data_IF_728132558774
#
_entry.id   IF_728132558774
#
_cell.length_a   1.000
_cell.length_b   1.000
_cell.length_c   1.000
_cell.angle_alpha   90.00
_cell.angle_beta   90.00
_cell.angle_gamma   90.00
#
_symmetry.space_group_name_H-M   'P 1'
#
loop_
_entity.id
_entity.type
_entity.pdbx_description
1 polymer ?
#
# COMPACT_ATOMS: atom_id res chain seq x y z
N UNK A 1 14.93 -7.96 2.48
CA UNK A 1 14.11 -7.48 1.19
C UNK A 1 13.19 -8.57 0.66
N UNK A 2 12.15 -8.30 0.51
CA UNK A 2 11.22 -9.21 0.02
C UNK A 2 10.93 -9.23 -1.91
N UNK A 3 10.98 -10.16 -2.21
CA UNK A 3 11.19 -10.58 -3.69
C UNK A 3 9.92 -10.58 -4.61
N UNK A 4 8.89 -10.69 -4.06
CA UNK A 4 7.42 -10.47 -4.65
C UNK A 4 7.39 -8.61 -4.78
N UNK A 5 6.48 -8.38 -6.33
CA UNK A 5 6.27 -7.25 -6.19
C UNK A 5 4.94 -7.33 -7.43
N UNK A 6 4.33 -6.34 -7.09
CA UNK A 6 2.61 -6.30 -7.53
C UNK A 6 2.84 -4.77 -8.63
N UNK A 7 2.21 -4.77 -9.40
CA UNK A 7 1.74 -3.27 -10.22
C UNK A 7 0.60 -2.98 -9.44
N UNK A 8 0.71 -1.68 -9.00
CA UNK A 8 -0.51 -1.15 -8.28
C UNK A 8 -0.49 0.44 -8.70
N UNK A 9 -1.62 1.17 -8.53
CA UNK A 9 -2.26 1.98 -9.30
C UNK A 9 -2.90 2.95 -7.79
N UNK A 10 -1.86 3.73 -7.58
CA UNK A 10 -2.13 5.06 -6.54
C UNK A 10 -3.10 6.09 -6.94
N UNK A 11 -4.30 6.84 -6.01
CA UNK A 11 -4.89 7.54 -6.10
C UNK A 11 -5.21 8.57 -4.72
N UNK A 12 -4.91 9.76 -5.21
CA UNK A 12 -5.53 10.60 -4.19
C UNK A 12 -7.27 10.75 -4.35
N UNK A 13 -8.34 10.11 -3.49
CA UNK A 13 -9.49 10.09 -4.10
C UNK A 13 -10.36 11.76 -3.57
N UNK A 14 -9.62 12.31 -2.85
CA UNK A 14 -10.04 13.96 -2.56
C UNK A 14 -10.02 15.21 -3.68
N UNK A 15 -8.72 14.07 -5.19
CA UNK A 15 -8.27 15.00 -6.18
C UNK A 15 -8.80 14.10 -7.70
N UNK A 16 -9.97 13.84 -7.87
CA UNK A 16 -9.97 12.35 -8.87
C UNK A 16 -9.37 13.45 -10.15
N UNK A 17 -9.54 14.40 -10.31
CA UNK A 17 -8.54 15.13 -11.71
C UNK A 17 -7.05 14.58 -11.63
N UNK A 18 -6.30 14.55 -11.08
CA UNK A 18 -5.21 14.39 -10.70
C UNK A 18 -4.47 13.01 -11.10
N UNK A 19 -3.52 13.28 -11.88
CA UNK A 19 -3.09 11.72 -12.54
C UNK A 19 -2.70 11.01 -11.66
N UNK A 20 -2.73 9.45 -11.65
CA UNK A 20 -2.79 8.35 -11.47
C UNK A 20 -1.23 7.53 -11.52
N UNK A 21 -0.76 7.58 -10.30
CA UNK A 21 0.74 7.08 -10.12
C UNK A 21 0.41 5.34 -10.20
N UNK A 22 1.39 5.16 -11.59
CA UNK A 22 1.24 3.40 -11.63
C UNK A 22 2.78 3.15 -10.97
N UNK A 23 3.01 1.84 -10.05
CA UNK A 23 4.09 1.87 -9.83
C UNK A 23 4.22 0.79 -9.25
N UNK A 24 5.30 -0.04 -9.21
CA UNK A 24 5.81 -1.35 -8.91
C UNK A 24 6.07 -1.38 -7.34
N UNK A 25 5.05 -2.00 -6.87
CA UNK A 25 5.28 -2.09 -5.29
C UNK A 25 6.10 -3.36 -4.41
N UNK A 26 6.49 -3.39 -3.70
CA UNK A 26 7.38 -4.37 -3.19
C UNK A 26 6.15 -4.69 -2.60
N UNK A 27 5.91 -6.52 -2.08
CA UNK A 27 5.04 -6.77 -1.49
C UNK A 27 5.68 -7.35 -0.06
N UNK A 28 5.12 -6.41 0.90
CA UNK A 28 6.16 -6.60 2.47
C UNK A 28 4.79 -6.98 3.48
N UNK A 29 4.59 -8.10 3.77
CA UNK A 29 3.41 -8.22 5.11
C UNK A 29 4.41 -8.13 6.54
N UNK A 30 5.80 -7.63 6.50
CA UNK A 30 6.35 -7.38 7.51
C UNK A 30 6.30 -5.79 7.66
N UNK A 31 5.85 -4.93 6.74
CA UNK A 31 5.19 -3.65 7.06
C UNK A 31 3.39 -3.81 7.35
N UNK A 32 3.58 -3.30 8.03
CA UNK A 32 1.82 -3.10 8.74
C UNK A 32 1.09 -2.52 7.37
N UNK A 33 1.50 -1.23 7.07
CA UNK A 33 0.64 -0.22 5.84
C UNK A 33 1.25 0.21 4.52
N UNK A 34 0.96 1.04 4.17
CA UNK A 34 1.54 1.34 2.91
C UNK A 34 2.69 2.39 3.41
N UNK A 35 3.70 2.02 2.91
CA UNK A 35 4.82 2.79 2.41
C UNK A 35 5.01 3.30 1.12
N UNK A 36 5.37 4.50 1.35
CA UNK A 36 5.54 5.31 0.20
C UNK A 36 6.77 6.16 -0.11
N UNK A 37 7.51 6.19 -1.22
CA UNK A 37 8.77 7.38 -1.40
C UNK A 37 7.75 8.86 -1.20
N UNK A 38 8.56 9.71 -0.75
CA UNK A 38 8.60 11.43 -0.79
C UNK A 38 8.07 12.07 -2.33
N UNK A 39 8.85 11.41 -3.02
CA UNK A 39 8.10 11.90 -4.69
C UNK A 39 6.56 11.07 -5.08
N UNK A 40 6.37 9.98 -4.27
CA UNK A 40 4.92 10.07 -4.50
C UNK A 40 3.81 10.16 -3.92
N UNK A 41 4.18 11.38 -2.86
CA UNK A 41 3.55 11.76 -2.00
C UNK A 41 3.26 12.91 -2.80
N UNK A 42 4.21 13.82 -3.11
CA UNK A 42 4.53 15.00 -3.44
C UNK A 42 3.74 14.47 -4.94
N UNK A 43 3.73 13.86 -6.16
CA UNK A 43 3.08 13.70 -7.09
C UNK A 43 1.55 13.69 -6.81
N UNK A 44 0.80 13.03 -5.94
CA UNK A 44 -0.21 12.78 -5.51
C UNK A 44 -1.10 13.85 -4.34
N UNK A 45 -0.64 15.05 -4.33
CA UNK A 45 -0.56 15.93 -3.51
C UNK A 45 -1.03 15.65 -2.33
N UNK A 46 -0.26 14.66 -1.65
CA UNK A 46 -0.79 14.20 -0.35
C UNK A 46 -0.79 15.17 0.71
N UNK A 47 -1.86 15.52 1.74
CA UNK A 47 -1.64 16.11 2.88
C UNK A 47 -1.30 15.33 4.14
N UNK A 48 -0.41 15.68 4.76
CA UNK A 48 0.08 15.17 6.32
C UNK A 48 -0.95 15.34 7.32
N UNK A 49 -1.09 14.11 8.19
CA UNK A 49 -2.61 14.20 8.48
C UNK A 49 -1.71 14.45 10.17
N UNK A 50 -0.68 13.17 10.06
CA UNK A 50 0.12 13.74 11.53
C UNK A 50 1.42 12.97 11.19
N UNK A 51 2.14 12.54 12.52
CA UNK A 51 3.42 12.55 12.22
C UNK A 51 3.06 10.97 13.15
N UNK A 52 3.87 9.63 12.74
CA UNK A 52 4.23 8.41 13.54
C UNK A 52 5.54 8.33 13.78
N UNK A 53 6.30 7.71 14.82
CA UNK A 53 6.90 6.97 15.22
C UNK A 53 7.26 5.55 14.22
N UNK A 54 7.92 4.85 13.83
CA UNK A 54 8.34 3.42 13.04
C UNK A 54 9.35 3.42 13.49
N UNK A 55 9.31 1.89 13.39
CA UNK A 55 10.45 1.43 13.62
C UNK A 55 10.89 0.24 12.15
N UNK A 56 11.98 0.25 11.56
CA UNK A 56 12.41 0.04 10.10
C UNK A 56 13.12 -1.59 10.40
N UNK A 57 13.36 -2.52 9.49
CA UNK A 57 13.70 -3.30 9.67
C UNK A 57 15.28 -3.75 10.42
N UNK A 58 16.48 -2.14 10.64
CA UNK A 58 17.41 -2.26 11.19
C UNK A 58 17.05 -1.89 12.83
N UNK A 59 15.76 -2.05 12.95
CA UNK A 59 15.72 -1.92 14.41
C UNK A 59 15.74 -0.23 14.93
N UNK A 60 16.28 0.65 14.00
CA UNK A 60 15.84 2.22 14.44
C UNK A 60 14.48 3.04 14.13
N UNK A 61 14.20 4.07 15.37
CA UNK A 61 13.07 4.41 15.28
C UNK A 61 13.14 5.54 14.66
N UNK A 62 12.17 5.98 13.93
CA UNK A 62 12.34 7.32 12.65
C UNK A 62 10.56 8.06 13.35
N UNK A 63 10.73 8.97 13.43
CA UNK A 63 9.65 9.97 13.24
C UNK A 63 8.96 10.80 11.83
N UNK A 64 7.96 9.67 10.96
CA UNK A 64 7.88 10.09 9.43
C UNK A 64 6.29 10.20 9.54
N UNK A 65 6.21 11.20 8.51
CA UNK A 65 4.97 11.79 8.07
C UNK A 65 3.95 10.38 7.59
N UNK A 66 2.44 11.04 8.51
CA UNK A 66 1.34 9.97 7.87
C UNK A 66 0.44 10.92 6.87
N UNK A 67 0.74 10.63 5.36
CA UNK A 67 -0.59 11.01 4.97
C UNK A 67 -1.35 10.23 4.13
N UNK A 68 -2.37 11.23 3.46
CA UNK A 68 -3.68 10.33 2.96
C UNK A 68 -4.80 11.19 2.80
N UNK A 69 -5.78 10.63 2.81
CA UNK A 69 -6.39 9.58 1.93
C UNK A 69 -5.39 8.97 0.49
N UNK A 70 -5.09 8.05 0.60
CA UNK A 70 -4.75 7.01 -0.60
C UNK A 70 -5.54 5.79 -1.27
N UNK A 71 -6.23 6.19 -2.31
CA UNK A 71 -6.97 4.82 -2.56
C UNK A 71 -5.76 3.84 -3.74
N UNK A 72 -5.34 2.51 -2.94
CA UNK A 72 -4.79 1.62 -3.59
C UNK A 72 -5.64 0.75 -4.55
N UNK A 73 -4.97 0.62 -5.82
CA UNK A 73 -5.96 -0.33 -6.53
C UNK A 73 -4.79 -1.41 -7.23
N UNK A 74 -5.43 -2.98 -7.23
CA UNK A 74 -4.74 -3.97 -7.80
C UNK A 74 -5.66 -4.91 -7.99
N UNK A 75 -5.95 -4.63 -9.80
CA UNK A 75 -6.45 -5.60 -10.64
C UNK A 75 -7.62 -5.50 -10.24
N UNK A 76 -8.64 -6.22 -9.55
CA UNK A 76 -9.93 -6.37 -9.90
C UNK A 76 -10.45 -5.18 -8.00
N UNK A 77 -9.66 -5.13 -7.19
CA UNK A 77 -9.19 -4.82 -5.74
C UNK A 77 -9.20 -3.10 -5.87
N UNK A 78 -9.52 -2.27 -4.57
CA UNK A 78 -9.44 -1.09 -3.87
C UNK A 78 -9.94 -1.03 -3.02
N UNK A 79 -8.54 -0.33 -2.26
CA UNK A 79 -8.69 0.15 -0.30
C UNK A 79 -8.54 1.74 -0.07
N UNK A 80 -9.23 2.23 0.56
CA UNK A 80 -8.54 3.50 1.66
C UNK A 80 -7.73 3.35 2.24
N UNK A 81 -6.29 3.93 2.36
CA UNK A 81 -5.56 3.85 3.64
C UNK A 81 -4.71 5.40 3.35
N UNK A 82 -3.93 5.44 4.64
CA UNK A 82 -2.72 6.23 4.66
C UNK A 82 -1.71 5.93 4.19
N UNK A 83 -0.42 6.67 4.06
CA UNK A 83 0.90 6.10 3.86
C UNK A 83 2.02 6.47 4.61
N UNK A 84 2.95 5.73 5.16
CA UNK A 84 3.66 6.64 5.70
C UNK A 84 4.84 7.02 4.61
N UNK A 85 5.58 8.08 4.89
CA UNK A 85 6.45 8.74 4.27
C UNK A 85 7.80 8.52 4.29
N UNK A 86 8.33 7.29 3.86
CA UNK A 86 9.56 6.76 3.92
C UNK A 86 9.99 6.14 2.55
N UNK A 87 11.31 5.48 2.91
CA UNK A 87 12.06 5.18 1.58
C UNK A 87 12.35 5.40 0.43
N UNK A 88 12.20 4.42 -0.39
CA UNK A 88 12.89 4.63 -2.19
C UNK A 88 11.71 3.84 -2.64
N UNK A 89 10.96 2.74 -2.23
CA UNK A 89 10.18 2.66 -3.32
C UNK A 89 9.26 1.95 -2.08
N UNK A 90 7.85 2.31 -3.11
CA UNK A 90 6.55 1.85 -2.41
C UNK A 90 6.59 0.09 -1.95
N UNK A 91 6.10 0.36 -0.29
CA UNK A 91 5.52 -0.90 0.45
C UNK A 91 4.57 -1.47 0.51
N UNK A 92 3.58 -2.27 -0.57
CA UNK A 92 2.47 -2.92 -0.02
C UNK A 92 2.18 -3.38 1.20
N UNK A 93 1.76 -2.80 2.62
CA UNK A 93 2.00 -3.46 3.81
C UNK A 93 0.53 -4.37 4.62
N UNK A 94 0.55 -4.79 5.30
CA UNK A 94 -0.75 -6.09 5.56
C UNK A 94 -1.86 -5.02 5.44
N UNK A 95 -2.14 -4.01 5.83
CA UNK A 95 -3.47 -3.67 5.82
C UNK A 95 -4.24 -3.64 4.79
N UNK A 96 -3.50 -2.87 4.09
CA UNK A 96 -4.15 -2.55 2.57
C UNK A 96 -4.28 -4.11 1.36
N UNK A 97 -3.08 -5.20 2.05
CA UNK A 97 -3.68 -6.63 1.31
C UNK A 97 -4.94 -7.40 1.85
N UNK A 98 -4.89 -7.04 3.20
CA UNK A 98 -6.01 -7.72 4.07
C UNK A 98 -7.40 -7.11 3.63
N UNK A 99 -7.26 -5.52 3.35
CA UNK A 99 -8.43 -5.02 3.04
C UNK A 99 -8.90 -5.23 1.78
N UNK A 100 -8.19 -5.90 0.44
CA UNK A 100 -8.12 -5.79 -0.28
C UNK A 100 -8.68 -7.62 -0.66
N UNK A 101 -8.53 -8.55 0.15
CA UNK A 101 -8.47 -9.90 0.45
C UNK A 101 -7.50 -10.47 -0.72
N UNK A 102 -6.23 -9.86 -0.68
CA UNK A 102 -4.76 -10.81 -1.26
C UNK A 102 -4.44 -11.61 -0.63
N UNK A 103 -3.67 -12.50 -1.30
CA UNK A 103 -3.18 -13.70 -1.12
C UNK A 103 -1.37 -13.75 -1.50
N UNK A 104 -0.64 -13.89 -0.69
CA UNK A 104 1.14 -13.73 -1.35
C UNK A 104 1.15 -15.34 -1.71
N UNK A 105 1.10 -15.27 -3.08
CA UNK A 105 2.08 -16.61 -3.50
C UNK A 105 3.38 -16.87 -3.80
N UNK A 106 4.15 -17.18 -2.61
CA UNK A 106 5.93 -17.48 -2.48
C UNK A 106 6.22 -18.27 -3.93
N UNK A 107 5.83 -19.23 -4.17
CA UNK A 107 5.60 -20.50 -4.99
C UNK A 107 6.16 -19.76 -6.30
N UNK A 108 5.50 -19.08 -6.59
CA UNK A 108 4.59 -18.04 -8.14
C UNK A 108 5.60 -17.15 -8.30
N UNK A 109 5.96 -16.41 -6.51
CA UNK A 109 6.43 -14.84 -6.70
C UNK A 109 5.34 -13.81 -6.91
N UNK A 110 4.17 -13.83 -6.73
CA UNK A 110 3.06 -13.09 -7.32
C UNK A 110 2.25 -12.82 -6.07
N UNK A 111 1.68 -11.58 -6.02
CA UNK A 111 0.23 -11.35 -5.25
C UNK A 111 -0.49 -11.74 -5.96
N UNK A 112 -1.95 -12.36 -5.58
CA UNK A 112 -3.08 -12.61 -6.23
C UNK A 112 -4.02 -11.99 -5.58
N UNK A 113 -5.55 -12.00 -5.78
CA UNK A 113 -6.61 -11.80 -5.52
C UNK A 113 -6.93 -13.44 -5.28
N UNK A 114 -7.63 -13.39 -3.74
CA UNK A 114 -7.92 -14.64 -3.52
C UNK A 114 -9.00 -15.48 -4.07
N UNK A 115 -8.30 -16.94 -4.61
CA UNK A 115 -9.16 -17.45 -5.30
C UNK A 115 -10.49 -18.02 -4.69
N UNK A 116 -10.88 -18.14 -3.75
CA UNK A 116 -12.20 -18.27 -3.03
C UNK A 116 -13.08 -16.97 -3.14
N UNK A 117 -12.61 -16.07 -3.16
CA UNK A 117 -13.64 -15.31 -3.31
C UNK A 117 -13.40 -14.00 -4.66
N UNK A 118 -13.26 -14.50 -5.69
CA UNK A 118 -12.82 -14.10 -7.12
C UNK A 118 -13.66 -12.81 -7.53
N UNK A 119 -14.59 -12.58 -7.18
CA UNK A 119 -15.39 -11.49 -8.03
C UNK A 119 -15.42 -10.24 -6.78
N UNK A 120 -15.37 -10.33 -5.58
CA UNK A 120 -15.57 -9.63 -4.77
C UNK A 120 -14.71 -9.75 -3.19
N UNK A 121 -14.03 -8.92 -2.61
CA UNK A 121 -13.18 -9.27 -1.13
C UNK A 121 -14.19 -9.56 -0.52
N UNK A 122 -13.67 -10.68 0.54
CA UNK A 122 -14.54 -11.26 1.55
C UNK A 122 -14.11 -10.53 2.82
N UNK A 123 -14.83 -10.00 3.44
CA UNK A 123 -14.35 -9.31 5.06
C UNK A 123 -15.55 -10.42 5.95
N UNK A 124 -15.31 -11.27 6.93
CA UNK A 124 -15.94 -11.98 8.57
C UNK A 124 -16.54 -10.30 9.15
N UNK A 125 -17.58 -10.41 9.00
CA UNK A 125 -18.58 -9.69 10.05
C UNK A 125 -18.86 -10.29 11.11
N UNK A 126 -19.04 -10.10 12.15
CA UNK A 126 -19.35 -11.03 13.52
C UNK A 126 -20.64 -10.41 14.47
#
# INVERSE_FOLDING_TARGET
MGYIHAEIQLKNPRLPKLKVVLTKAMVDTGALTLCIPEHVALQLKLEENNKREVTTADGKRHLVSYVGPVEVIFENRNCFVGALVIGDEVLLGAVPMEDMDLIVSPAHRKLVVNPESPNFPHALVK
#
